data_IF_027222178000
#
_entry.id   IF_027222178000
#
_cell.length_a   1.000
_cell.length_b   1.000
_cell.length_c   1.000
_cell.angle_alpha   90.00
_cell.angle_beta   90.00
_cell.angle_gamma   90.00
#
_symmetry.space_group_name_H-M   'P 1'
#
loop_
_entity.id
_entity.type
_entity.pdbx_description
1 polymer ?
#
# COMPACT_ATOMS: atom_id res chain seq x y z
N UNK A 1 -26.96 -11.54 14.94
CA UNK A 1 -26.14 -11.80 16.21
C UNK A 1 -24.39 -11.25 15.36
N UNK A 2 -23.83 -10.30 15.43
CA UNK A 2 -22.64 -10.06 14.63
C UNK A 2 -21.47 -9.32 15.72
N UNK A 3 -20.83 -10.44 16.05
CA UNK A 3 -19.68 -9.44 16.65
C UNK A 3 -18.70 -9.10 16.23
N UNK A 4 -18.48 -8.21 16.49
CA UNK A 4 -17.64 -7.07 15.93
C UNK A 4 -16.47 -7.38 16.54
N UNK A 5 -14.62 -7.80 15.90
CA UNK A 5 -14.11 -7.77 16.44
C UNK A 5 -13.06 -6.69 16.00
N UNK A 6 -12.66 -5.70 16.63
CA UNK A 6 -12.19 -4.27 16.45
C UNK A 6 -10.99 -4.37 17.68
N UNK A 7 -10.63 -4.96 17.93
CA UNK A 7 -9.96 -4.55 19.12
C UNK A 7 -8.11 -4.93 19.30
N UNK A 8 -7.67 -5.17 18.57
CA UNK A 8 -6.04 -5.66 17.87
C UNK A 8 -5.24 -4.46 17.48
N UNK A 9 -5.89 -3.28 16.66
CA UNK A 9 -4.82 -2.18 16.26
C UNK A 9 -4.60 -1.53 17.31
N UNK A 10 -5.57 -1.03 18.34
CA UNK A 10 -4.96 0.28 19.15
C UNK A 10 -3.80 -0.14 20.45
N UNK A 11 -3.27 -1.37 20.17
CA UNK A 11 -3.16 -1.97 21.67
C UNK A 11 -1.06 -1.52 21.06
N UNK A 12 -1.01 -2.22 19.89
CA UNK A 12 0.54 -1.37 18.98
C UNK A 12 0.91 0.36 18.67
N UNK A 13 -0.14 1.13 18.71
CA UNK A 13 -0.12 1.80 18.38
C UNK A 13 0.55 2.84 19.73
N UNK A 14 -0.35 2.20 20.76
CA UNK A 14 -0.31 2.37 22.38
C UNK A 14 1.40 1.88 22.60
N UNK A 15 2.03 0.97 22.48
CA UNK A 15 2.95 0.41 22.70
C UNK A 15 4.25 1.97 21.91
N UNK A 16 3.93 1.84 21.01
CA UNK A 16 5.04 3.05 20.33
C UNK A 16 4.81 4.36 20.51
N UNK A 17 3.65 4.99 21.01
CA UNK A 17 3.53 5.87 21.64
C UNK A 17 3.63 6.13 22.95
N UNK A 18 3.66 5.04 23.95
CA UNK A 18 4.31 4.75 25.01
C UNK A 18 5.57 4.96 25.31
N UNK A 19 6.56 4.32 24.66
CA UNK A 19 8.04 4.83 24.54
C UNK A 19 8.36 6.28 23.76
N UNK A 20 7.88 6.73 23.09
CA UNK A 20 8.10 8.19 22.97
C UNK A 20 7.70 8.94 24.08
N UNK A 21 7.03 8.79 24.91
CA UNK A 21 6.65 10.07 26.05
C UNK A 21 7.17 10.22 27.64
N UNK A 22 7.73 9.12 27.38
CA UNK A 22 8.76 8.81 28.33
C UNK A 22 10.19 9.66 28.41
N UNK A 23 10.82 10.04 27.63
CA UNK A 23 12.22 10.07 27.40
C UNK A 23 12.29 11.80 27.18
N UNK A 24 11.68 12.57 27.59
CA UNK A 24 11.63 14.01 27.91
C UNK A 24 12.62 14.78 28.46
N UNK A 25 13.08 13.87 29.21
CA UNK A 25 13.98 14.67 30.48
C UNK A 25 14.91 13.81 30.31
N UNK A 26 16.18 13.53 29.43
CA UNK A 26 17.62 13.29 29.21
C UNK A 26 18.04 13.83 27.78
N UNK A 27 18.97 15.05 28.46
CA UNK A 27 19.46 15.13 27.44
C UNK A 27 20.72 14.45 27.15
N UNK A 28 20.47 13.53 26.33
CA UNK A 28 21.09 12.21 25.68
C UNK A 28 22.18 13.29 24.73
N UNK A 29 23.47 13.32 25.49
CA UNK A 29 24.50 13.78 24.57
C UNK A 29 25.15 13.09 23.84
N UNK A 30 24.03 11.64 23.06
CA UNK A 30 24.46 10.86 22.28
C UNK A 30 25.60 11.34 21.21
N UNK A 31 26.68 11.30 20.79
CA UNK A 31 26.62 11.39 19.27
C UNK A 31 28.12 10.48 18.62
N UNK A 32 27.93 10.57 17.22
CA UNK A 32 28.47 9.50 16.83
C UNK A 32 30.04 9.35 16.47
N UNK A 33 30.99 10.41 17.38
CA UNK A 33 32.07 10.57 17.12
C UNK A 33 32.87 9.66 17.71
N UNK A 34 32.56 8.67 18.30
CA UNK A 34 33.42 7.19 18.92
C UNK A 34 32.96 6.13 18.15
N UNK A 35 31.85 6.59 17.22
CA UNK A 35 31.30 5.01 16.60
C UNK A 35 32.60 5.03 14.71
N UNK A 36 33.49 3.98 15.43
CA UNK A 36 34.01 3.46 14.53
C UNK A 36 33.13 2.06 13.83
N UNK A 37 33.17 2.18 12.35
CA UNK A 37 32.97 1.64 11.67
C UNK A 37 33.77 0.28 10.99
N UNK A 38 34.27 -0.69 11.97
CA UNK A 38 35.03 -1.95 12.01
C UNK A 38 34.61 -3.32 11.74
N UNK A 39 33.27 -3.45 10.96
CA UNK A 39 32.35 -4.61 10.82
C UNK A 39 32.30 -5.53 12.24
N UNK A 40 32.41 -5.04 12.89
CA UNK A 40 32.64 -6.22 13.93
C UNK A 40 31.88 -5.37 15.49
N UNK A 41 30.94 -4.79 14.96
CA UNK A 41 29.54 -4.10 15.55
C UNK A 41 28.59 -4.69 15.91
N UNK A 42 28.62 -5.96 15.24
CA UNK A 42 27.17 -7.43 15.50
C UNK A 42 28.30 -8.84 15.48
N UNK A 43 27.38 -9.21 16.79
CA UNK A 43 28.30 -10.35 17.39
C UNK A 43 27.75 -11.62 16.11
N UNK A 44 26.63 -11.63 16.00
CA UNK A 44 26.01 -12.51 15.32
C UNK A 44 26.10 -12.69 13.77
N UNK A 45 26.33 -13.91 13.13
CA UNK A 45 26.95 -13.94 11.91
C UNK A 45 25.17 -14.13 10.92
N UNK A 46 25.46 -14.08 9.78
CA UNK A 46 24.29 -14.18 8.60
C UNK A 46 23.97 -15.56 8.85
N UNK A 47 24.64 -16.68 8.79
CA UNK A 47 24.44 -18.37 8.72
C UNK A 47 23.54 -17.88 10.08
N UNK A 48 23.91 -17.41 11.52
CA UNK A 48 22.90 -17.86 12.62
C UNK A 48 21.57 -17.12 12.38
N UNK A 49 21.31 -15.84 11.54
CA UNK A 49 20.31 -15.41 11.51
C UNK A 49 19.44 -15.99 10.48
N UNK A 50 19.87 -16.41 9.63
CA UNK A 50 19.67 -17.92 8.24
C UNK A 50 18.33 -18.88 9.01
N UNK A 51 19.83 -19.41 10.07
CA UNK A 51 19.25 -20.86 10.81
C UNK A 51 18.23 -20.26 12.44
N UNK A 52 18.51 -18.90 12.96
CA UNK A 52 16.81 -18.53 13.60
C UNK A 52 15.62 -18.10 12.63
N UNK A 53 15.79 -18.12 11.34
CA UNK A 53 14.62 -18.08 10.20
C UNK A 53 14.14 -19.43 9.89
N UNK A 54 14.93 -20.10 9.72
CA UNK A 54 14.61 -22.03 9.43
C UNK A 54 13.95 -22.29 10.43
N UNK A 55 14.41 -22.34 11.71
CA UNK A 55 13.80 -22.65 13.27
C UNK A 55 12.74 -22.38 13.55
N UNK A 56 12.16 -21.23 13.07
CA UNK A 56 10.64 -20.68 12.61
C UNK A 56 10.77 -19.33 14.02
N UNK A 57 11.99 -19.13 14.57
CA UNK A 57 11.41 -17.88 15.47
C UNK A 57 10.81 -16.46 14.87
N UNK A 58 10.05 -16.47 16.38
CA UNK A 58 9.35 -15.17 15.34
C UNK A 58 9.90 -13.66 15.30
N UNK A 59 9.68 -12.78 14.58
CA UNK A 59 10.55 -11.82 13.42
C UNK A 59 10.63 -10.83 15.00
N UNK A 60 10.10 -10.94 16.07
CA UNK A 60 10.19 -9.82 16.89
C UNK A 60 11.06 -10.05 17.62
N UNK A 61 11.28 -11.68 17.97
CA UNK A 61 12.39 -12.15 19.07
C UNK A 61 14.00 -11.94 18.15
N UNK A 62 13.69 -12.48 16.78
CA UNK A 62 14.68 -11.76 16.17
C UNK A 62 15.71 -10.72 15.95
N UNK A 63 14.57 -9.55 15.85
CA UNK A 63 15.03 -8.00 16.14
C UNK A 63 15.67 -7.46 17.10
N UNK A 64 15.20 -8.18 18.41
CA UNK A 64 15.61 -8.21 20.04
C UNK A 64 17.24 -9.01 19.50
N UNK A 65 16.61 -9.99 19.15
CA UNK A 65 18.87 -10.78 19.57
C UNK A 65 19.77 -9.92 18.81
N UNK A 66 19.10 -9.52 17.55
CA UNK A 66 19.92 -8.45 17.09
C UNK A 66 20.84 -7.06 17.32
N UNK A 67 19.54 -6.38 18.52
CA UNK A 67 20.06 -5.30 19.41
C UNK A 67 20.82 -5.69 20.14
N UNK A 68 20.61 -6.72 21.11
CA UNK A 68 20.96 -7.39 22.33
C UNK A 68 22.56 -7.67 21.59
N UNK A 69 22.81 -8.29 20.41
CA UNK A 69 24.25 -8.52 20.09
C UNK A 69 25.11 -7.35 19.45
N UNK A 70 24.44 -6.10 19.86
CA UNK A 70 24.88 -5.21 18.56
C UNK A 70 26.03 -4.05 19.85
N UNK A 71 27.10 -4.11 19.46
CA UNK A 71 28.17 -3.59 20.45
C UNK A 71 27.54 -2.08 21.05
N UNK A 72 27.31 -1.58 19.13
CA UNK A 72 26.90 -0.28 18.81
C UNK A 72 25.92 0.68 19.69
N UNK A 73 25.08 -0.15 19.70
CA UNK A 73 23.60 0.36 19.46
C UNK A 73 22.95 1.29 20.89
N UNK A 74 23.57 0.92 22.06
CA UNK A 74 23.36 1.46 22.97
C UNK A 74 24.41 3.01 23.04
N UNK A 75 25.13 3.10 22.31
CA UNK A 75 25.95 4.41 22.20
C UNK A 75 24.88 5.18 21.06
N UNK A 76 24.14 4.91 20.33
CA UNK A 76 24.08 5.25 19.53
C UNK A 76 22.38 6.75 19.45
N UNK A 77 22.21 7.73 18.68
CA UNK A 77 21.43 8.34 19.02
C UNK A 77 19.87 7.79 19.00
N UNK A 78 18.78 8.52 19.54
CA UNK A 78 17.74 7.64 19.54
C UNK A 78 16.78 7.60 18.18
N UNK A 79 17.42 8.78 17.60
CA UNK A 79 16.81 8.61 16.00
C UNK A 79 17.99 7.36 15.21
N UNK A 80 19.07 7.33 15.61
CA UNK A 80 19.79 5.91 14.78
C UNK A 80 18.79 4.76 15.28
N UNK A 81 18.74 4.81 16.80
CA UNK A 81 18.06 3.13 17.61
C UNK A 81 16.67 3.20 16.79
N UNK A 82 16.14 4.28 16.66
CA UNK A 82 14.94 4.00 16.08
C UNK A 82 14.46 3.78 14.22
N UNK A 83 15.72 4.17 13.64
CA UNK A 83 16.20 3.82 12.26
C UNK A 83 16.67 2.29 12.03
N UNK A 84 17.65 2.07 13.02
CA UNK A 84 18.00 0.46 13.07
C UNK A 84 16.66 -0.28 13.29
N UNK A 85 15.91 0.25 14.48
CA UNK A 85 14.93 -0.73 14.59
C UNK A 85 14.20 -1.41 13.23
N UNK A 86 13.56 0.20 13.08
CA UNK A 86 12.46 0.24 11.62
C UNK A 86 13.13 -0.58 10.82
N UNK A 87 14.51 -0.90 10.22
CA UNK A 87 15.02 -1.51 9.46
C UNK A 87 15.06 -2.64 8.98
N UNK A 88 15.57 -3.32 10.57
CA UNK A 88 15.11 -4.59 11.42
C UNK A 88 14.11 -5.34 11.23
N UNK A 89 13.13 -4.53 11.56
CA UNK A 89 11.56 -4.87 11.60
C UNK A 89 10.81 -5.13 9.78
N UNK A 90 11.11 -4.36 8.93
CA UNK A 90 11.25 -4.09 8.17
C UNK A 90 11.58 -5.69 6.93
N UNK A 91 12.71 -5.87 7.81
CA UNK A 91 13.63 -7.36 6.85
C UNK A 91 12.95 -8.63 7.75
N UNK A 92 12.87 -8.49 9.44
CA UNK A 92 12.16 -9.84 9.51
C UNK A 92 10.98 -10.01 10.55
N UNK A 93 10.01 -8.76 10.09
CA UNK A 93 8.59 -8.74 10.23
C UNK A 93 8.04 -8.44 9.59
N UNK A 94 7.85 -8.92 8.72
CA UNK A 94 7.19 -8.18 7.03
C UNK A 94 5.84 -8.57 7.72
N UNK A 95 4.87 -7.59 7.33
CA UNK A 95 3.40 -7.36 7.82
C UNK A 95 2.60 -6.58 6.71
N UNK A 96 2.02 -7.47 6.30
CA UNK A 96 0.83 -7.41 5.81
C UNK A 96 -0.60 -7.25 6.42
N UNK A 97 -1.38 -6.50 5.02
CA UNK A 97 -2.33 -5.68 5.71
C UNK A 97 -3.68 -5.75 4.54
N UNK A 98 -4.60 -6.96 4.45
CA UNK A 98 -5.66 -6.98 3.81
C UNK A 98 -6.52 -5.38 3.99
N UNK A 99 -6.37 -5.06 2.77
CA UNK A 99 -6.90 -3.34 2.66
C UNK A 99 -8.43 -3.91 1.34
N UNK A 100 -9.49 -3.16 1.56
CA UNK A 100 -10.47 -3.24 0.85
C UNK A 100 -10.41 -2.59 -0.83
N UNK A 101 -10.84 -2.85 -1.61
CA UNK A 101 -10.42 -3.03 -3.45
C UNK A 101 -10.93 -1.17 -3.58
N UNK A 102 -10.81 -0.05 -3.09
CA UNK A 102 -11.29 0.81 -3.61
C UNK A 102 -10.31 1.57 -4.65
N UNK A 103 -10.92 2.46 -5.67
CA UNK A 103 -9.98 3.25 -6.95
C UNK A 103 -8.70 3.69 -6.11
N UNK A 104 -9.18 4.48 -4.86
CA UNK A 104 -7.95 5.33 -4.47
C UNK A 104 -6.30 3.55 -3.93
N UNK A 105 -7.31 2.58 -3.55
CA UNK A 105 -6.39 1.44 -3.22
C UNK A 105 -5.86 0.90 -4.90
N UNK A 106 -6.66 0.53 -5.29
CA UNK A 106 -6.42 -0.10 -6.41
C UNK A 106 -4.93 0.69 -7.54
N UNK A 107 -5.76 2.28 -7.93
CA UNK A 107 -4.66 3.25 -8.08
C UNK A 107 -3.54 3.00 -7.96
N UNK A 108 -3.05 3.25 -6.49
CA UNK A 108 -1.90 3.45 -5.87
C UNK A 108 -1.22 1.48 -5.89
N UNK A 109 -1.78 0.83 -5.92
CA UNK A 109 -1.66 -0.28 -6.02
C UNK A 109 -0.44 -0.61 -7.19
N UNK A 110 -1.49 -0.59 -8.20
CA UNK A 110 -1.00 -0.25 -10.41
C UNK A 110 -0.29 0.33 -10.08
N UNK A 111 0.24 2.26 -9.74
CA UNK A 111 1.36 2.71 -9.84
C UNK A 111 2.68 2.39 -9.15
N UNK A 112 2.40 1.31 -8.56
CA UNK A 112 3.42 1.42 -7.56
C UNK A 112 4.09 -0.38 -7.82
N UNK A 113 3.27 -0.95 -8.71
CA UNK A 113 3.74 -2.24 -9.71
C UNK A 113 3.98 -1.71 -11.13
N UNK A 114 3.28 -1.14 -11.53
CA UNK A 114 3.50 -0.93 -13.10
C UNK A 114 3.05 0.14 -13.14
N UNK A 115 3.95 1.76 -13.22
CA UNK A 115 2.51 2.78 -13.50
C UNK A 115 3.01 3.10 -15.01
N UNK A 116 3.84 2.75 -15.96
CA UNK A 116 4.00 3.18 -17.32
C UNK A 116 2.53 2.29 -17.93
N UNK A 117 2.00 0.95 -17.33
CA UNK A 117 0.95 0.78 -17.73
C UNK A 117 -0.39 1.33 -17.59
N UNK A 118 -0.43 2.28 -16.70
CA UNK A 118 -1.32 3.16 -16.48
C UNK A 118 -1.39 4.89 -16.81
N UNK A 119 -0.69 4.12 -17.95
CA UNK A 119 0.14 6.36 -18.51
C UNK A 119 0.66 6.65 -17.19
N UNK A 120 1.02 6.52 -16.07
CA UNK A 120 1.62 7.39 -14.98
C UNK A 120 0.41 7.90 -13.90
N UNK A 121 -0.54 7.55 -13.93
CA UNK A 121 -1.66 8.01 -13.55
C UNK A 121 -1.41 8.09 -12.05
N UNK A 122 -1.64 8.97 -11.28
CA UNK A 122 -1.64 8.78 -9.59
C UNK A 122 -2.81 8.93 -9.24
N UNK A 123 -2.77 8.93 -7.85
CA UNK A 123 -4.78 8.87 -7.09
C UNK A 123 -4.90 10.53 -7.07
N UNK A 124 -4.17 11.36 -6.98
CA UNK A 124 -4.30 12.67 -7.16
C UNK A 124 -4.62 13.04 -8.18
N UNK A 125 -4.28 12.63 -9.58
CA UNK A 125 -4.91 12.88 -10.91
C UNK A 125 -6.23 12.28 -11.04
N UNK A 126 -5.86 10.74 -10.47
CA UNK A 126 -7.51 10.31 -10.67
C UNK A 126 -8.55 10.97 -10.01
N UNK A 127 -8.15 11.57 -8.83
CA UNK A 127 -9.19 12.33 -7.83
C UNK A 127 -9.65 13.66 -8.59
N UNK A 128 -9.05 14.15 -9.33
CA UNK A 128 -8.93 15.38 -9.68
C UNK A 128 -10.25 14.84 -11.51
N UNK A 129 -10.00 13.88 -12.11
CA UNK A 129 -10.76 13.17 -13.45
C UNK A 129 -12.38 13.26 -12.46
N UNK A 130 -12.21 12.63 -11.52
CA UNK A 130 -13.14 12.30 -11.14
C UNK A 130 -14.13 13.48 -10.67
N UNK A 131 -13.48 14.65 -9.88
CA UNK A 131 -14.14 15.13 -9.22
C UNK A 131 -14.47 16.44 -10.78
N UNK A 132 -13.70 16.79 -11.74
CA UNK A 132 -13.88 18.01 -12.57
C UNK A 132 -15.10 17.54 -13.71
N UNK A 133 -15.30 15.45 -13.79
CA UNK A 133 -16.36 15.07 -14.76
C UNK A 133 -17.53 15.03 -14.30
N UNK A 134 -17.70 15.54 -12.72
CA UNK A 134 -18.73 15.69 -12.31
C UNK A 134 -19.67 14.21 -11.60
N UNK A 135 -19.07 13.03 -11.66
CA UNK A 135 -20.03 11.97 -12.26
C UNK A 135 -20.07 11.54 -11.05
N UNK A 136 -21.56 11.57 -10.91
CA UNK A 136 -22.13 10.90 -9.60
C UNK A 136 -23.36 10.00 -9.95
N UNK A 137 -24.09 9.16 -8.98
CA UNK A 137 -25.01 8.23 -9.36
C UNK A 137 -26.50 8.67 -10.11
N UNK A 138 -26.83 7.94 -11.29
CA UNK A 138 -27.53 8.13 -12.34
C UNK A 138 -27.20 9.26 -13.55
N UNK A 139 -25.72 8.99 -13.18
CA UNK A 139 -24.79 9.75 -14.76
C UNK A 139 -25.41 8.62 -15.91
N UNK A 140 -25.03 9.57 -17.39
CA UNK A 140 -24.64 8.62 -18.28
C UNK A 140 -23.21 9.41 -19.02
N UNK A 141 -21.96 8.38 -18.65
CA UNK A 141 -20.84 8.61 -18.45
C UNK A 141 -20.38 7.99 -19.85
N UNK A 142 -19.46 8.63 -20.71
CA UNK A 142 -18.61 8.41 -21.58
C UNK A 142 -17.22 8.36 -21.45
N UNK A 143 -16.50 7.07 -21.71
CA UNK A 143 -15.00 7.26 -20.97
C UNK A 143 -14.23 6.41 -22.05
N UNK A 144 -13.23 6.68 -22.46
CA UNK A 144 -12.25 6.19 -23.70
C UNK A 144 -10.82 6.61 -22.32
N UNK A 145 -10.56 5.24 -22.77
CA UNK A 145 -9.13 4.99 -21.67
C UNK A 145 -7.63 4.20 -22.00
N UNK A 146 -6.91 4.19 -21.75
CA UNK A 146 -5.82 3.10 -21.98
C UNK A 146 -4.93 2.60 -20.57
N UNK A 147 -5.86 3.31 -19.24
CA UNK A 147 -4.81 2.95 -17.84
C UNK A 147 -5.33 1.79 -17.47
N UNK A 148 -5.58 0.82 -18.39
CA UNK A 148 -5.72 -0.76 -18.21
C UNK A 148 -7.46 -0.65 -16.92
N UNK A 149 -8.19 -0.05 -17.57
CA UNK A 149 -9.83 -0.28 -17.30
C UNK A 149 -10.04 0.30 -15.51
N UNK A 150 -8.72 1.02 -15.00
CA UNK A 150 -8.81 1.48 -13.50
C UNK A 150 -10.07 3.41 -13.31
N UNK A 151 -9.76 3.83 -14.68
CA UNK A 151 -11.06 5.17 -14.53
C UNK A 151 -12.26 4.10 -14.92
N UNK A 152 -12.71 3.59 -16.00
CA UNK A 152 -14.14 2.33 -15.84
C UNK A 152 -14.34 2.26 -14.25
N UNK A 153 -13.09 1.49 -13.75
CA UNK A 153 -13.65 0.47 -12.78
C UNK A 153 -13.75 1.87 -11.26
N UNK A 154 -13.03 2.85 -11.50
CA UNK A 154 -13.28 3.99 -10.65
C UNK A 154 -14.83 4.88 -10.80
N UNK A 155 -15.07 5.03 -12.11
CA UNK A 155 -16.40 5.41 -12.28
C UNK A 155 -17.26 4.90 -11.88
N UNK A 156 -17.00 3.14 -12.24
CA UNK A 156 -18.46 1.92 -11.40
C UNK A 156 -18.46 2.42 -10.02
N UNK A 157 -17.58 2.48 -9.27
CA UNK A 157 -17.77 2.26 -8.09
C UNK A 157 -18.17 4.22 -7.59
N UNK A 158 -17.85 4.78 -8.35
CA UNK A 158 -18.35 6.37 -7.77
C UNK A 158 -20.03 6.21 -8.38
N UNK A 159 -20.42 5.70 -9.21
CA UNK A 159 -21.57 5.53 -9.93
C UNK A 159 -22.73 4.82 -8.96
N UNK A 160 -21.97 3.68 -8.50
CA UNK A 160 -22.52 2.54 -7.38
C UNK A 160 -23.73 1.75 -8.25
N UNK A 161 -23.87 1.71 -9.52
CA UNK A 161 -24.35 0.99 -10.51
C UNK A 161 -25.91 1.98 -11.05
N UNK A 162 -25.87 2.81 -10.04
CA UNK A 162 -26.58 3.86 -11.08
C UNK A 162 -26.40 4.67 -11.90
N UNK A 163 -27.12 4.67 -12.86
CA UNK A 163 -26.91 5.34 -14.48
C UNK A 163 -26.20 4.37 -15.30
N UNK A 164 -25.72 4.74 -16.44
CA UNK A 164 -24.81 4.04 -17.50
C UNK A 164 -23.40 4.30 -17.60
N UNK A 165 -22.15 3.45 -17.95
CA UNK A 165 -20.65 4.18 -18.24
C UNK A 165 -20.75 2.98 -20.02
N UNK A 166 -20.53 4.28 -21.25
CA UNK A 166 -20.26 3.88 -22.24
C UNK A 166 -18.59 3.57 -22.06
N UNK A 167 -18.24 2.03 -21.84
CA UNK A 167 -16.41 2.49 -21.72
C UNK A 167 -16.18 1.57 -23.27
N UNK A 168 -15.59 3.05 -23.90
CA UNK A 168 -15.29 2.46 -25.28
C UNK A 168 -13.93 1.84 -25.48
N UNK A 169 -12.82 0.61 -26.04
CA UNK A 169 -12.41 0.16 -26.37
C UNK A 169 -11.76 0.22 -27.73
N UNK A 170 -10.68 0.41 -27.89
CA UNK A 170 -9.67 0.04 -29.22
C UNK A 170 -9.58 -1.31 -29.40
N UNK A 171 -9.42 -1.84 -30.55
CA UNK A 171 -8.86 -3.28 -30.76
C UNK A 171 -10.12 -4.20 -30.36
N UNK A 172 -9.51 -5.61 -31.10
CA UNK A 172 -10.65 -6.98 -31.14
C UNK A 172 -11.62 -6.71 -29.98
N UNK A 173 -11.14 -6.32 -28.58
CA UNK A 173 -12.09 -6.73 -27.42
C UNK A 173 -11.32 -5.89 -26.54
N UNK A 174 -12.49 -5.53 -25.31
CA UNK A 174 -12.07 -4.90 -24.21
C UNK A 174 -10.64 -5.35 -23.63
N UNK A 175 -9.36 -4.43 -23.40
CA UNK A 175 -7.98 -5.35 -22.87
C UNK A 175 -7.88 -5.52 -21.31
N UNK A 176 -9.31 -4.75 -20.54
CA UNK A 176 -8.81 -4.53 -19.34
C UNK A 176 -9.87 -5.17 -18.49
N UNK A 177 -10.72 -6.14 -19.35
CA UNK A 177 -11.52 -6.29 -18.72
C UNK A 177 -11.59 -7.13 -16.70
N UNK A 178 -10.10 -8.26 -17.02
CA UNK A 178 -9.38 -8.47 -16.31
C UNK A 178 -9.17 -7.60 -15.15
N UNK A 179 -8.65 -6.11 -15.51
CA UNK A 179 -8.60 -5.26 -14.34
C UNK A 179 -10.28 -4.96 -13.58
N UNK A 180 -11.30 -4.44 -13.80
CA UNK A 180 -12.63 -4.48 -13.52
C UNK A 180 -13.28 -5.80 -12.22
N UNK A 181 -12.32 -7.06 -12.78
CA UNK A 181 -12.42 -8.04 -12.01
C UNK A 181 -11.73 -8.20 -10.48
N UNK A 182 -10.99 -6.99 -10.38
CA UNK A 182 -9.99 -6.75 -9.37
C UNK A 182 -10.53 -5.70 -8.59
N UNK A 183 -11.64 -4.72 -9.04
CA UNK A 183 -11.95 -3.98 -8.47
C UNK A 183 -13.48 -4.46 -7.58
N UNK A 184 -13.62 -5.58 -7.56
CA UNK A 184 -14.74 -6.49 -6.76
C UNK A 184 -16.04 -5.43 -6.83
N UNK A 185 -16.52 -5.12 -7.74
CA UNK A 185 -17.70 -4.59 -7.95
C UNK A 185 -18.80 -5.32 -7.84
N UNK A 186 -19.76 -5.05 -7.18
CA UNK A 186 -21.36 -5.25 -7.41
C UNK A 186 -21.80 -5.78 -8.27
N UNK A 187 -23.10 -6.73 -8.20
CA UNK A 187 -23.67 -7.14 -9.94
C UNK A 187 -23.77 -5.93 -11.00
N UNK A 188 -24.67 -5.04 -9.91
CA UNK A 188 -24.96 -3.47 -10.26
C UNK A 188 -24.54 -2.56 -10.97
N UNK A 189 -23.21 -2.36 -10.48
CA UNK A 189 -21.83 -2.00 -10.61
C UNK A 189 -21.45 -2.54 -12.52
N UNK A 190 -20.65 -3.38 -12.33
CA UNK A 190 -20.44 -4.47 -13.69
C UNK A 190 -21.81 -4.50 -14.40
N UNK A 191 -23.13 -4.24 -14.13
CA UNK A 191 -24.09 -4.44 -15.39
C UNK A 191 -23.91 -2.64 -15.85
N UNK A 192 -23.80 -1.82 -15.26
CA UNK A 192 -23.89 -0.56 -15.72
C UNK A 192 -22.91 -0.46 -16.51
N UNK A 193 -21.85 -0.99 -16.77
CA UNK A 193 -20.58 -0.50 -17.83
C UNK A 193 -21.08 -1.50 -19.47
N UNK A 194 -21.23 -0.47 -20.10
CA UNK A 194 -21.45 -1.09 -21.88
C UNK A 194 -20.21 -0.99 -22.26
N UNK A 195 -19.80 -1.45 -22.74
CA UNK A 195 -18.68 -1.94 -23.84
C UNK A 195 -19.11 -1.68 -25.68
N UNK A 196 -18.24 -0.24 -26.24
CA UNK A 196 -18.47 0.17 -27.20
C UNK A 196 -17.18 0.26 -27.64
N UNK A 197 -17.18 -0.08 -29.26
CA UNK A 197 -16.20 -0.30 -30.09
C UNK A 197 -15.73 1.24 -30.22
N UNK A 198 -14.48 1.76 -30.49
CA UNK A 198 -14.22 2.97 -30.99
C UNK A 198 -14.66 3.39 -32.13
N UNK A 199 -14.40 2.26 -33.10
CA UNK A 199 -15.38 2.36 -34.31
C UNK A 199 -16.75 2.48 -34.76
N UNK A 200 -17.30 2.38 -33.59
CA UNK A 200 -18.75 2.71 -33.65
C UNK A 200 -19.10 3.96 -33.23
N UNK A 201 -18.03 4.32 -33.04
CA UNK A 201 -18.06 5.99 -31.76
C UNK A 201 -17.84 7.04 -33.21
N UNK A 202 -16.38 7.02 -33.35
CA UNK A 202 -15.85 7.43 -34.26
C UNK A 202 -15.25 7.12 -35.67
N UNK A 203 -16.68 6.53 -36.32
CA UNK A 203 -16.50 6.29 -38.06
C UNK A 203 -17.28 7.24 -38.64
N UNK A 204 -16.85 8.19 -39.40
CA UNK A 204 -17.60 9.50 -39.72
C UNK A 204 -17.34 9.07 -41.51
#
# INVERSE_FOLDING_TARGET
TTTTTTTTTTTLESQTKTILTTNASSSQVNDNRDLIDDNKSQSIDQKQVVKMREDGMDGQSIVATLIENSATFDGKTDFSKAKYIARKQMKYQPRCRMIRCTSASVCDALFLKDPRRIMNLRIDSLSQILSYSNVCAGSKVMVYESCMGVLTGALAQRMGGYGQILSIYSGQQPSFTDMLGKFNLTFAENISVKWLHSGEVFST
#
